data_IF_038915046727
#
_entry.id   IF_038915046727
#
_cell.length_a   1.000
_cell.length_b   1.000
_cell.length_c   1.000
_cell.angle_alpha   90.00
_cell.angle_beta   90.00
_cell.angle_gamma   90.00
#
_symmetry.space_group_name_H-M   'P 1'
#
loop_
_entity.id
_entity.type
_entity.pdbx_description
1 polymer ?
#
# COMPACT_ATOMS: atom_id res chain seq x y z
N UNK A 1 34.90 -9.95 -19.32
CA UNK A 1 33.91 -10.86 -18.91
C UNK A 1 32.83 -9.78 -18.44
N UNK A 2 31.54 -9.74 -19.39
CA UNK A 2 30.89 -8.50 -19.44
C UNK A 2 29.55 -9.22 -19.36
N UNK A 3 28.64 -8.95 -18.23
CA UNK A 3 27.04 -9.24 -18.37
C UNK A 3 26.41 -7.98 -18.35
N UNK A 4 26.06 -7.63 -19.40
CA UNK A 4 25.04 -6.50 -19.96
C UNK A 4 23.85 -7.42 -20.37
N UNK A 5 22.85 -7.69 -19.06
CA UNK A 5 21.23 -8.31 -19.35
C UNK A 5 20.96 -7.04 -19.77
N UNK A 6 20.43 -6.74 -20.98
CA UNK A 6 19.55 -5.94 -21.15
C UNK A 6 17.90 -6.67 -21.21
N UNK A 7 17.28 -6.10 -19.84
CA UNK A 7 15.86 -6.76 -19.49
C UNK A 7 15.16 -5.52 -19.96
N UNK A 8 14.48 -5.59 -21.74
CA UNK A 8 13.68 -4.84 -21.98
C UNK A 8 12.53 -5.73 -21.88
N UNK A 9 11.82 -5.60 -20.43
CA UNK A 9 10.57 -5.87 -19.94
C UNK A 9 9.86 -5.24 -20.85
N UNK A 10 8.54 -5.92 -21.71
CA UNK A 10 7.54 -5.16 -22.47
C UNK A 10 7.24 -4.31 -21.47
N UNK A 11 6.96 -2.72 -21.51
CA UNK A 11 6.07 -2.24 -20.11
C UNK A 11 4.58 -2.33 -20.65
N UNK A 12 4.25 -3.49 -19.76
CA UNK A 12 2.30 -3.02 -19.72
C UNK A 12 2.02 -1.51 -19.54
N UNK A 13 1.02 -1.64 -20.30
CA UNK A 13 -0.06 -0.39 -19.67
C UNK A 13 0.26 0.12 -18.76
N UNK A 14 1.23 1.22 -18.18
CA UNK A 14 1.44 1.98 -16.67
C UNK A 14 0.23 1.96 -16.21
N UNK A 15 -0.45 1.04 -15.63
CA UNK A 15 -1.75 1.39 -14.75
C UNK A 15 -1.26 2.17 -13.32
N UNK A 16 -1.27 3.66 -13.39
CA UNK A 16 -0.75 4.24 -12.46
C UNK A 16 -1.86 4.84 -11.13
N UNK A 17 -0.93 3.66 -9.85
CA UNK A 17 -1.73 3.43 -8.74
C UNK A 17 -2.48 4.73 -8.12
N UNK A 18 -3.24 4.58 -7.56
CA UNK A 18 -3.92 6.13 -6.70
C UNK A 18 -2.90 6.38 -6.07
N UNK A 19 -2.56 5.50 -5.25
CA UNK A 19 -1.49 5.86 -4.06
C UNK A 19 -0.31 5.20 -4.32
N UNK A 20 1.18 5.94 -4.89
CA UNK A 20 2.20 5.46 -5.07
C UNK A 20 2.91 4.77 -3.76
N UNK A 21 3.42 4.29 -3.71
CA UNK A 21 4.06 3.22 -2.67
C UNK A 21 5.24 4.78 -2.30
N UNK A 22 4.70 4.60 -0.31
CA UNK A 22 5.48 5.84 0.28
C UNK A 22 4.73 6.95 0.10
N UNK A 23 3.21 7.05 -0.21
CA UNK A 23 2.30 7.63 -0.01
C UNK A 23 1.74 7.37 1.21
N UNK A 24 1.45 8.51 2.04
CA UNK A 24 0.52 8.79 3.58
C UNK A 24 -0.75 8.94 2.91
N UNK A 25 -1.30 7.77 3.94
CA UNK A 25 -3.03 8.18 3.77
C UNK A 25 -3.93 7.59 5.39
N UNK A 26 -4.68 8.08 4.84
CA UNK A 26 -5.70 7.65 6.13
C UNK A 26 -6.95 6.69 5.39
N UNK A 27 -6.69 5.48 6.75
CA UNK A 27 -8.14 4.67 6.19
C UNK A 27 -9.54 5.05 6.86
N UNK A 28 -10.26 4.37 5.91
CA UNK A 28 -11.43 5.31 5.95
C UNK A 28 -12.91 4.38 6.93
N UNK A 29 -12.14 3.03 6.70
CA UNK A 29 -13.47 1.89 8.00
C UNK A 29 -11.90 1.38 8.37
N UNK A 30 -12.21 0.45 9.86
CA UNK A 30 -12.11 0.27 10.83
C UNK A 30 -11.30 -1.44 10.01
N UNK A 31 -9.77 -1.45 10.43
CA UNK A 31 -9.30 -2.67 9.78
C UNK A 31 -8.62 -3.43 10.45
N UNK A 32 -7.86 -4.75 10.81
CA UNK A 32 -7.42 -5.43 11.15
C UNK A 32 -5.77 -5.66 10.78
N UNK A 33 -4.91 -5.67 11.87
CA UNK A 33 -3.09 -6.02 11.29
C UNK A 33 -3.36 -7.45 10.82
N UNK A 34 -2.02 -7.67 9.96
CA UNK A 34 -1.78 -9.02 10.36
C UNK A 34 -1.74 -9.68 11.27
N UNK A 35 -1.53 -9.15 12.14
CA UNK A 35 -0.92 -9.67 13.74
C UNK A 35 -2.05 -9.53 14.35
N UNK A 36 -3.33 -9.47 13.65
CA UNK A 36 -4.71 -9.12 14.17
C UNK A 36 -5.06 -7.88 15.09
N UNK A 37 -4.08 -6.94 15.40
CA UNK A 37 -4.61 -5.91 15.97
C UNK A 37 -5.68 -4.91 15.64
N UNK A 38 -6.84 -4.25 15.87
CA UNK A 38 -7.72 -3.48 15.17
C UNK A 38 -7.22 -1.94 15.56
N UNK A 39 -7.64 -1.65 14.31
CA UNK A 39 -6.85 -0.34 13.28
C UNK A 39 -8.67 0.45 13.27
N UNK A 40 -8.32 1.73 14.39
CA UNK A 40 -9.77 2.34 13.97
C UNK A 40 -9.78 3.03 12.61
N UNK A 41 -11.01 3.34 12.14
CA UNK A 41 -11.10 4.35 10.96
C UNK A 41 -10.56 5.67 11.38
N UNK A 42 -10.21 6.40 10.32
CA UNK A 42 -9.41 8.00 10.04
C UNK A 42 -7.53 7.83 11.12
N UNK A 43 -7.00 6.13 11.28
CA UNK A 43 -5.77 6.14 11.25
C UNK A 43 -5.23 6.62 10.19
N UNK A 44 -3.91 7.27 10.07
CA UNK A 44 -2.64 6.94 9.37
C UNK A 44 -1.68 5.99 9.28
N UNK A 45 -1.46 6.02 8.24
CA UNK A 45 -0.25 4.87 7.65
C UNK A 45 0.28 5.12 6.58
N UNK A 46 1.64 4.46 5.78
CA UNK A 46 2.23 4.58 4.91
C UNK A 46 1.78 3.72 4.27
N UNK A 47 2.05 3.55 2.71
CA UNK A 47 1.41 2.46 1.68
C UNK A 47 3.22 2.30 1.39
N UNK A 48 3.31 0.55 1.56
CA UNK A 48 4.71 0.05 1.84
C UNK A 48 4.59 -1.17 0.75
N UNK A 49 3.58 -1.25 0.02
CA UNK A 49 3.18 -2.56 -0.85
C UNK A 49 2.26 -2.04 -1.81
N UNK A 50 2.22 -2.28 -3.55
CA UNK A 50 0.72 -1.85 -4.26
C UNK A 50 0.74 -3.28 -4.89
N UNK A 51 -0.43 -3.53 -4.14
CA UNK A 51 -1.22 -5.35 -4.63
C UNK A 51 -1.75 -4.79 -6.37
N UNK A 52 -2.20 -5.65 -7.41
CA UNK A 52 -3.06 -5.98 -8.28
C UNK A 52 -3.28 -4.48 -9.02
N UNK A 53 -2.47 -3.49 -9.37
CA UNK A 53 -2.07 -2.55 -9.99
C UNK A 53 -3.35 -1.54 -9.47
N UNK A 54 -3.52 -1.51 -8.26
CA UNK A 54 -3.56 -0.41 -7.33
C UNK A 54 -4.96 -0.68 -6.70
N UNK A 55 -5.62 -2.06 -7.28
CA UNK A 55 -6.64 -2.65 -6.13
C UNK A 55 -6.59 -2.57 -4.73
N UNK A 56 -5.86 -2.80 -4.36
CA UNK A 56 -5.27 -2.89 -2.69
C UNK A 56 -4.27 -2.43 -2.58
N UNK A 57 -3.95 -2.39 -1.02
CA UNK A 57 -2.33 -1.49 -0.85
C UNK A 57 -1.84 -2.47 0.61
N UNK A 58 -0.69 -2.60 0.72
CA UNK A 58 -0.11 -2.75 1.98
C UNK A 58 0.05 -1.29 2.98
N UNK A 59 -0.70 -1.77 4.24
CA UNK A 59 -0.25 -0.25 4.61
C UNK A 59 0.24 -0.20 6.09
N UNK A 60 1.59 0.24 6.22
CA UNK A 60 1.73 0.30 7.61
C UNK A 60 1.81 1.24 8.69
N UNK A 61 1.69 0.85 9.90
CA UNK A 61 0.82 2.32 10.80
C UNK A 61 1.76 2.08 11.97
N UNK A 62 2.55 3.15 12.57
CA UNK A 62 3.20 3.15 13.45
C UNK A 62 2.92 3.69 15.17
N UNK A 63 1.46 4.30 14.95
CA UNK A 63 0.66 4.70 16.05
C UNK A 63 -0.51 4.83 16.42
N UNK A 64 -1.69 4.65 16.88
CA UNK A 64 -1.40 3.80 18.16
C UNK A 64 -1.29 2.46 17.99
N UNK A 65 -1.20 1.91 17.23
CA UNK A 65 -1.09 0.38 16.60
C UNK A 65 -0.12 0.10 15.67
N UNK A 66 1.21 -0.71 16.02
CA UNK A 66 1.88 -0.73 15.47
C UNK A 66 2.04 -2.28 14.29
N UNK A 67 1.92 -1.93 13.07
CA UNK A 67 1.79 -3.17 12.02
C UNK A 67 1.49 -2.99 10.54
N UNK A 68 1.46 -3.88 9.69
CA UNK A 68 0.20 -3.78 8.28
C UNK A 68 -0.61 -4.70 8.43
N UNK A 69 -1.33 -4.17 7.15
CA UNK A 69 -2.89 -4.28 6.92
C UNK A 69 -2.96 -4.29 5.23
N UNK A 70 -3.40 -4.73 5.24
CA UNK A 70 -4.02 -5.05 3.79
C UNK A 70 -5.31 -4.24 2.74
N UNK A 71 -5.47 -3.11 2.60
CA UNK A 71 -6.44 -2.25 2.74
C UNK A 71 -6.91 -2.07 1.02
N UNK A 72 -8.08 -2.19 0.77
CA UNK A 72 -8.45 -1.85 -0.33
C UNK A 72 -8.80 -0.16 -0.81
N UNK A 73 -8.97 0.12 -2.09
CA UNK A 73 -8.71 1.42 -2.32
C UNK A 73 -9.67 1.87 -2.32
N UNK A 74 -10.71 1.89 -2.67
CA UNK A 74 -11.72 2.08 -1.84
C UNK A 74 -12.22 2.75 -0.27
N UNK A 75 -11.28 1.91 0.78
CA UNK A 75 -11.18 2.23 2.22
C UNK A 75 -10.09 3.39 2.21
N UNK A 76 -9.91 4.05 1.65
CA UNK A 76 -8.24 4.92 1.64
C UNK A 76 -8.77 6.16 1.18
N UNK A 77 -7.88 7.14 1.72
CA UNK A 77 -7.86 8.56 1.76
C UNK A 77 -6.08 9.14 1.78
N UNK A 78 -6.04 10.36 0.55
CA UNK A 78 -4.70 10.69 0.81
C UNK A 78 -5.34 11.98 2.16
N UNK A 79 -3.75 11.61 3.30
CA UNK A 79 -3.75 12.23 4.62
C UNK A 79 -3.14 13.56 4.76
#
# INVERSE_FOLDING_TARGET
MSFETMHTLRKAPEVTPLFPELSVVMILRDAVTDDGLPVPAGARGTIVEVYADGEAYEVEFASPVAGTATILAEALAAA
#
